data_IF_084848388993
#
_entry.id   IF_084848388993
#
_cell.length_a   1.000
_cell.length_b   1.000
_cell.length_c   1.000
_cell.angle_alpha   90.00
_cell.angle_beta   90.00
_cell.angle_gamma   90.00
#
_symmetry.space_group_name_H-M   'P 1'
#
loop_
_entity.id
_entity.type
_entity.pdbx_description
1 polymer ?
#
# COMPACT_ATOMS: atom_id res chain seq x y z
N UNK A 1 -17.06 13.89 -1.59
CA UNK A 1 -15.70 13.76 -1.27
C UNK A 1 -15.62 13.31 0.26
N UNK A 2 -14.76 12.19 0.64
CA UNK A 2 -14.92 11.45 1.76
C UNK A 2 -13.34 12.10 2.56
N UNK A 3 -13.25 12.48 3.37
CA UNK A 3 -12.49 13.32 4.06
C UNK A 3 -11.45 11.74 4.55
N UNK A 4 -10.17 11.42 4.31
CA UNK A 4 -9.31 10.66 4.68
C UNK A 4 -8.08 10.93 4.95
N UNK A 5 -7.79 10.93 6.04
CA UNK A 5 -6.39 11.17 6.78
C UNK A 5 -5.19 10.31 6.40
N UNK A 6 -4.31 11.03 6.29
CA UNK A 6 -3.15 9.79 5.75
C UNK A 6 -2.20 10.49 7.07
N UNK A 7 -1.22 9.83 7.68
CA UNK A 7 -0.45 10.06 8.54
C UNK A 7 1.40 10.26 7.57
N UNK A 8 2.04 11.23 7.73
CA UNK A 8 3.58 11.45 7.18
C UNK A 8 4.29 11.38 8.21
N UNK A 9 5.35 10.48 8.61
CA UNK A 9 6.52 10.15 9.11
C UNK A 9 7.67 10.64 8.43
N UNK A 10 8.47 11.89 8.51
CA UNK A 10 9.48 12.29 8.12
C UNK A 10 10.86 11.70 9.23
N UNK A 11 12.43 11.73 8.52
CA UNK A 11 13.59 11.10 9.09
C UNK A 11 13.71 12.33 10.24
N UNK A 12 14.11 11.86 11.71
CA UNK A 12 14.40 13.01 13.01
C UNK A 12 15.09 14.04 12.52
N UNK A 13 16.18 13.96 11.29
CA UNK A 13 17.43 15.05 11.04
C UNK A 13 16.87 14.99 9.16
N UNK A 14 15.92 15.38 8.93
CA UNK A 14 15.74 15.18 7.64
C UNK A 14 16.41 16.93 7.04
N UNK A 15 17.36 16.17 5.89
CA UNK A 15 18.39 17.36 5.77
C UNK A 15 17.46 17.67 4.19
N UNK A 16 18.19 18.61 3.41
CA UNK A 16 17.66 19.09 1.52
C UNK A 16 18.07 17.94 0.97
N UNK A 17 17.92 16.66 1.16
CA UNK A 17 18.08 15.43 0.29
C UNK A 17 16.72 15.14 0.23
N UNK A 18 16.79 14.79 -1.08
CA UNK A 18 15.61 14.10 -1.80
C UNK A 18 15.23 12.22 -0.50
N UNK A 19 13.99 12.24 0.23
CA UNK A 19 13.93 10.75 0.22
C UNK A 19 13.20 9.96 -0.44
N UNK A 20 12.97 8.92 -0.73
CA UNK A 20 12.29 8.04 -1.38
C UNK A 20 11.11 7.21 -0.43
N UNK A 21 10.14 7.31 -0.96
CA UNK A 21 8.52 7.49 -0.65
C UNK A 21 8.32 5.78 -0.15
N UNK A 22 7.65 5.50 0.79
CA UNK A 22 7.26 4.34 1.14
C UNK A 22 5.47 4.46 1.85
N UNK A 23 4.63 3.97 0.59
CA UNK A 23 3.37 4.27 1.91
C UNK A 23 3.11 2.23 2.14
N UNK A 24 2.18 2.59 3.46
CA UNK A 24 2.47 1.75 4.50
C UNK A 24 0.47 1.56 4.19
N UNK A 25 0.05 0.00 3.49
CA UNK A 25 -1.33 0.07 4.12
C UNK A 25 -1.93 -1.01 4.56
N UNK A 26 -2.41 -0.44 5.54
CA UNK A 26 -3.30 -1.05 6.52
C UNK A 26 -4.16 -2.59 6.58
N UNK A 27 -4.27 -3.66 7.31
CA UNK A 27 -4.86 -4.76 7.07
C UNK A 27 -6.62 -4.25 7.43
N UNK A 28 -7.86 -4.74 6.93
CA UNK A 28 -9.08 -4.53 7.48
C UNK A 28 -9.58 -4.64 9.04
N UNK A 29 -9.92 -3.21 9.10
CA UNK A 29 -10.64 -2.94 10.65
C UNK A 29 -9.40 -2.12 11.04
N UNK A 30 -8.00 -1.98 10.62
CA UNK A 30 -6.67 -1.04 11.46
C UNK A 30 -7.24 0.24 10.70
N UNK A 31 -5.54 1.23 11.34
CA UNK A 31 -5.48 2.42 10.14
C UNK A 31 -4.14 2.46 10.38
N UNK A 32 -3.50 4.23 9.32
CA UNK A 32 -2.42 4.15 9.20
C UNK A 32 -1.93 4.39 10.37
N UNK A 33 -2.34 5.14 11.54
CA UNK A 33 -1.42 4.84 12.78
C UNK A 33 -1.47 3.68 13.34
N UNK A 34 -2.08 3.09 13.72
CA UNK A 34 -2.14 1.78 14.06
C UNK A 34 -0.97 0.65 13.62
N UNK A 35 -0.70 0.99 12.42
CA UNK A 35 0.01 -0.12 11.55
C UNK A 35 1.39 0.16 11.77
N UNK A 36 1.50 1.50 11.78
CA UNK A 36 2.77 2.20 12.38
C UNK A 36 3.53 1.72 13.88
N UNK A 37 2.33 2.05 14.78
CA UNK A 37 2.52 1.48 15.73
C UNK A 37 3.27 0.32 16.60
N UNK A 38 2.51 -0.77 15.36
CA UNK A 38 2.66 -2.18 15.38
C UNK A 38 4.09 -2.68 15.04
N UNK A 39 4.65 -1.61 13.99
CA UNK A 39 5.64 -1.63 13.02
C UNK A 39 7.11 -0.92 13.50
N UNK A 40 7.62 -0.86 14.83
CA UNK A 40 8.55 0.22 15.35
C UNK A 40 9.54 -0.02 14.47
N UNK A 41 9.93 -1.49 14.70
CA UNK A 41 11.82 -1.63 13.33
C UNK A 41 11.05 -0.62 11.46
N UNK A 42 10.07 -0.13 11.43
CA UNK A 42 9.96 0.46 10.15
C UNK A 42 9.78 2.03 10.51
N UNK A 43 9.48 2.08 11.95
CA UNK A 43 9.50 3.70 12.62
C UNK A 43 10.77 4.18 12.72
N UNK A 44 11.67 3.22 13.06
CA UNK A 44 13.28 3.17 13.29
C UNK A 44 14.03 3.38 12.08
N UNK A 45 13.73 2.96 10.71
CA UNK A 45 14.05 3.09 9.66
C UNK A 45 14.04 4.03 8.98
N UNK A 46 12.66 4.91 9.35
CA UNK A 46 12.28 6.05 8.98
C UNK A 46 12.86 7.14 9.65
N UNK A 47 13.65 7.12 11.14
CA UNK A 47 14.35 7.96 12.04
C UNK A 47 15.45 8.26 11.82
N UNK A 48 16.20 6.75 10.75
CA UNK A 48 17.59 6.72 10.55
C UNK A 48 18.07 7.28 9.07
N UNK A 49 16.49 7.64 8.33
CA UNK A 49 16.74 8.25 7.35
C UNK A 49 16.75 7.63 6.01
N UNK A 50 16.30 6.62 6.00
CA UNK A 50 16.39 5.60 4.82
C UNK A 50 15.23 5.74 4.18
N UNK A 51 14.12 6.17 4.44
CA UNK A 51 12.63 6.84 3.17
C UNK A 51 12.08 7.59 4.22
N UNK A 52 11.04 8.14 3.46
CA UNK A 52 9.70 8.81 4.08
C UNK A 52 8.62 8.32 4.03
N UNK A 53 7.80 7.74 4.97
CA UNK A 53 6.76 6.68 5.57
C UNK A 53 5.86 7.68 5.42
N UNK A 54 4.34 6.83 4.54
CA UNK A 54 2.84 7.22 4.34
C UNK A 54 1.98 6.38 4.88
N UNK A 55 1.49 6.25 5.45
CA UNK A 55 0.83 5.75 6.27
C UNK A 55 -1.84 6.53 6.06
N UNK A 56 -1.71 6.15 4.94
CA UNK A 56 -2.81 6.29 4.49
C UNK A 56 -4.33 5.36 5.37
N UNK A 57 -5.73 6.28 5.77
CA UNK A 57 -6.57 5.40 6.72
C UNK A 57 -7.68 4.80 5.53
N UNK A 58 -7.77 3.76 4.60
CA UNK A 58 -8.71 3.35 4.59
C UNK A 58 -10.12 3.61 4.68
N UNK A 59 -11.00 3.77 3.69
CA UNK A 59 -12.50 4.35 3.98
C UNK A 59 -13.07 3.06 4.65
N UNK A 60 -13.82 3.54 6.23
CA UNK A 60 -14.57 2.75 7.19
C UNK A 60 -13.15 1.75 7.66
N UNK A 61 -11.93 1.99 7.78
CA UNK A 61 -10.72 1.17 7.97
C UNK A 61 -10.18 0.32 6.91
N UNK A 62 -11.11 -0.18 5.77
CA UNK A 62 -10.65 -0.93 4.68
C UNK A 62 -10.31 -0.22 3.51
N UNK A 63 -9.86 -0.98 2.10
CA UNK A 63 -9.45 -1.05 1.26
C UNK A 63 -10.29 -1.57 -0.08
N UNK A 64 -10.50 -0.64 -0.40
CA UNK A 64 -11.48 -1.67 -1.87
C UNK A 64 -10.72 -2.11 -2.90
N UNK A 65 -10.33 -3.46 -3.08
CA UNK A 65 -9.72 -4.15 -4.07
C UNK A 65 -10.70 -4.69 -4.97
N UNK A 66 -12.10 -4.38 -5.09
CA UNK A 66 -13.09 -4.91 -6.02
C UNK A 66 -13.19 -3.85 -7.55
N UNK A 67 -13.65 -4.30 -8.36
CA UNK A 67 -13.73 -3.25 -9.26
C UNK A 67 -15.18 -2.35 -9.12
N UNK A 68 -15.92 -2.41 -8.46
CA UNK A 68 -17.21 -2.43 -8.27
C UNK A 68 -17.54 -1.71 -7.21
N UNK A 69 -16.89 -0.87 -6.38
CA UNK A 69 -17.31 -0.38 -5.25
C UNK A 69 -17.06 1.12 -5.11
N UNK A 70 -17.86 1.87 -4.28
CA UNK A 70 -18.31 3.22 -3.78
C UNK A 70 -17.05 4.34 -3.89
N UNK A 71 -15.67 3.88 -3.64
CA UNK A 71 -14.84 4.75 -3.21
C UNK A 71 -14.04 4.16 -3.60
N UNK A 72 -12.85 5.22 -4.46
CA UNK A 72 -11.76 5.01 -5.20
C UNK A 72 -10.44 5.22 -4.57
N UNK A 73 -9.92 3.61 -4.11
CA UNK A 73 -8.48 4.39 -3.46
C UNK A 73 -7.18 4.24 -4.15
N UNK A 74 -7.39 4.07 -5.42
CA UNK A 74 -6.48 4.04 -6.36
C UNK A 74 -5.97 5.66 -6.59
N UNK A 75 -7.35 6.65 -6.83
CA UNK A 75 -7.58 7.87 -6.92
C UNK A 75 -7.26 8.35 -5.92
N UNK A 76 -7.22 7.99 -4.44
CA UNK A 76 -7.04 8.68 -3.42
C UNK A 76 -5.64 8.57 -3.36
N UNK A 77 -4.82 7.51 -3.58
CA UNK A 77 -3.52 7.23 -3.05
C UNK A 77 -2.68 8.37 -4.59
N UNK A 78 -2.83 8.33 -5.60
CA UNK A 78 -2.77 9.10 -6.94
C UNK A 78 -2.89 10.46 -6.18
N UNK A 79 -3.91 11.00 -5.55
CA UNK A 79 -3.80 12.36 -5.12
C UNK A 79 -3.00 12.74 -4.02
N UNK A 80 -2.61 11.78 -3.42
CA UNK A 80 -1.50 11.95 -2.28
C UNK A 80 -0.35 12.35 -2.77
N UNK A 81 0.09 11.43 -3.95
CA UNK A 81 1.42 11.37 -4.42
C UNK A 81 1.70 12.82 -5.10
N UNK A 82 0.39 13.37 -6.20
CA UNK A 82 0.24 14.61 -6.85
C UNK A 82 0.71 15.73 -5.53
N UNK A 83 0.19 15.60 -4.82
CA UNK A 83 0.42 16.29 -3.05
C UNK A 83 1.53 16.71 -2.37
N UNK A 84 2.67 15.83 -2.83
CA UNK A 84 4.05 15.95 -1.93
C UNK A 84 4.67 16.74 -2.53
N UNK A 85 4.58 16.83 -4.13
CA UNK A 85 5.26 17.78 -4.98
C UNK A 85 6.19 19.37 -4.31
N UNK A 86 4.91 19.59 -3.38
CA UNK A 86 5.20 21.29 -3.06
C UNK A 86 6.26 21.36 -1.76
N UNK A 87 7.36 20.13 -1.15
CA UNK A 87 7.85 19.93 0.34
C UNK A 87 9.46 20.07 -0.12
N UNK A 88 9.70 19.52 -1.52
CA UNK A 88 10.97 19.57 -1.47
C UNK A 88 11.76 18.25 -1.37
N UNK A 89 11.15 17.30 -0.57
CA UNK A 89 12.06 16.75 0.12
C UNK A 89 11.38 15.09 -0.32
N UNK A 90 10.79 14.70 -1.41
CA UNK A 90 10.20 13.61 -1.76
C UNK A 90 11.04 13.47 -3.57
N UNK A 91 11.63 11.86 -3.33
CA UNK A 91 12.05 11.32 -4.19
C UNK A 91 10.77 10.29 -4.53
N UNK A 92 10.16 11.50 -5.86
CA UNK A 92 9.03 10.64 -6.63
C UNK A 92 9.13 9.67 -7.97
N UNK A 93 10.35 9.86 -8.03
CA UNK A 93 10.86 8.47 -8.77
C UNK A 93 11.08 7.34 -8.29
N UNK A 94 11.02 7.27 -6.95
CA UNK A 94 11.58 6.31 -5.65
C UNK A 94 10.39 6.39 -4.88
N UNK A 95 9.07 6.14 -5.74
CA UNK A 95 7.89 5.91 -4.39
C UNK A 95 7.52 4.09 -4.82
N UNK A 96 7.53 2.98 -3.31
CA UNK A 96 7.45 2.04 -3.58
C UNK A 96 5.82 1.83 -2.54
N UNK A 97 5.23 0.78 -2.58
CA UNK A 97 3.87 0.10 -1.80
C UNK A 97 4.48 -0.45 -0.95
N UNK A 98 3.86 -1.16 0.12
CA UNK A 98 3.82 -2.37 0.76
C UNK A 98 2.33 -2.14 1.86
N UNK A 99 1.70 -3.46 1.64
CA UNK A 99 0.62 -3.94 2.19
C UNK A 99 0.27 -5.08 2.61
N UNK A 100 -0.65 -5.11 3.99
CA UNK A 100 -1.10 -6.40 4.76
C UNK A 100 -2.00 -6.83 4.20
N UNK A 101 -2.74 -7.89 3.58
CA UNK A 101 -3.83 -8.23 3.95
C UNK A 101 -4.70 -7.75 3.06
N UNK A 102 -5.81 -6.74 3.63
CA UNK A 102 -6.50 -6.39 2.67
C UNK A 102 -5.41 -5.16 2.11
N UNK A 103 -4.70 -4.56 2.55
CA UNK A 103 -3.53 -3.61 2.23
C UNK A 103 -3.04 -4.07 0.99
N UNK A 104 -2.69 -5.36 1.14
CA UNK A 104 -1.59 -6.35 -0.35
C UNK A 104 -2.86 -6.19 -1.09
N UNK A 105 -3.91 -6.30 -1.04
CA UNK A 105 -4.75 -6.54 -2.25
C UNK A 105 -4.62 -4.98 -3.12
N UNK A 106 -4.65 -3.98 -2.08
CA UNK A 106 -4.49 -2.18 -2.80
C UNK A 106 -3.43 -2.41 -3.77
N UNK A 107 -2.10 -2.65 -2.89
CA UNK A 107 -1.00 -2.46 -3.86
C UNK A 107 -0.90 -2.93 -5.04
N UNK A 108 -1.63 -4.59 -4.87
CA UNK A 108 -1.68 -5.14 -6.25
C UNK A 108 -2.90 -4.38 -7.05
N UNK A 109 -3.72 -4.19 -6.88
CA UNK A 109 -4.59 -3.36 -7.55
C UNK A 109 -3.67 -1.50 -8.23
N UNK A 110 -3.32 -0.81 -7.40
CA UNK A 110 -2.93 0.31 -8.09
C UNK A 110 -1.30 -0.15 -9.06
N UNK A 111 -0.51 -1.13 -8.36
CA UNK A 111 0.32 -1.77 -9.60
C UNK A 111 0.28 -1.76 -10.43
N UNK A 112 -1.40 -2.23 -11.07
CA UNK A 112 -2.03 -3.06 -11.77
C UNK A 112 -2.60 -2.20 -13.17
N UNK A 113 -3.02 -0.74 -12.39
CA UNK A 113 -3.63 0.43 -12.80
C UNK A 113 -3.22 1.55 -13.27
N UNK A 114 -1.80 1.90 -12.29
CA UNK A 114 -1.04 3.08 -12.53
C UNK A 114 0.38 2.41 -12.72
N UNK A 115 1.09 3.83 -13.00
CA UNK A 115 2.36 3.56 -12.89
C UNK A 115 3.70 4.12 -11.60
N UNK A 116 2.79 4.68 -10.25
CA UNK A 116 2.66 4.88 -9.44
C UNK A 116 4.16 4.27 -8.86
N UNK A 117 4.01 3.05 -8.28
CA UNK A 117 4.97 2.26 -7.52
C UNK A 117 5.70 1.71 -8.34
N UNK A 118 6.88 1.94 -7.97
CA UNK A 118 8.91 1.20 -8.71
C UNK A 118 8.87 -0.40 -8.63
N UNK A 119 8.05 -0.59 -6.98
CA UNK A 119 8.20 -1.65 -6.37
C UNK A 119 7.44 -1.94 -5.57
N UNK A 120 6.63 -3.08 -5.13
CA UNK A 120 5.15 -3.38 -4.17
C UNK A 120 5.68 -4.79 -3.49
N UNK A 121 5.84 -4.63 -2.31
CA UNK A 121 5.92 -5.67 -0.94
C UNK A 121 3.92 -6.09 -0.61
N UNK A 122 3.56 -6.61 -1.11
CA UNK A 122 2.27 -7.24 -1.09
C UNK A 122 2.80 -8.75 0.14
N UNK A 123 2.31 -8.37 1.67
CA UNK A 123 2.23 -9.12 2.81
C UNK A 123 0.76 -10.20 2.81
N UNK A 124 0.79 -11.36 3.22
CA UNK A 124 -0.31 -11.78 3.58
C UNK A 124 -1.65 -11.49 2.75
N UNK A 125 -1.31 -11.62 1.47
CA UNK A 125 -2.36 -10.99 0.54
C UNK A 125 -1.70 -11.52 -0.48
N UNK A 126 -3.14 -11.66 -1.42
CA UNK A 126 -2.26 -12.05 -3.18
C UNK A 126 -3.59 -10.92 -4.20
N UNK A 127 -3.45 -11.51 -5.20
CA UNK A 127 -4.33 -10.94 -6.37
C UNK A 127 -5.46 -11.75 -6.50
N UNK A 128 -6.79 -11.19 -6.35
CA UNK A 128 -8.28 -12.02 -6.62
C UNK A 128 -8.47 -11.39 -8.12
N UNK A 129 -9.68 -12.79 -8.26
CA UNK A 129 -10.09 -12.34 -9.81
C UNK A 129 -10.62 -11.44 -9.73
N UNK A 130 -11.80 -10.72 -8.94
CA UNK A 130 -12.38 -9.35 -8.99
C UNK A 130 -11.61 -8.10 -8.99
N UNK A 131 -10.33 -8.23 -9.01
CA UNK A 131 -9.45 -7.58 -9.76
C UNK A 131 -8.94 -7.44 -11.33
N UNK A 132 -9.91 -8.69 -11.40
CA UNK A 132 -9.21 -8.91 -13.30
C UNK A 132 -7.88 -9.13 -13.52
N UNK A 133 -7.92 -9.56 -14.45
CA UNK A 133 -6.34 -9.71 -14.93
C UNK A 133 -6.31 -8.13 -16.06
N UNK A 134 -5.58 -7.52 -15.59
CA UNK A 134 -5.49 -6.51 -15.87
C UNK A 134 -3.80 -6.46 -16.07
N UNK A 135 -2.91 -5.96 -17.56
CA UNK A 135 -1.80 -6.16 -18.14
C UNK A 135 -1.31 -4.37 -17.01
N UNK A 136 -0.46 -4.78 -16.14
CA UNK A 136 0.67 -3.55 -15.25
C UNK A 136 0.76 -2.56 -16.85
N UNK A 137 0.66 -1.62 -16.38
CA UNK A 137 0.95 -0.53 -17.46
C UNK A 137 2.74 -0.26 -17.68
N UNK A 138 3.43 -0.74 -16.79
CA UNK A 138 4.95 -0.71 -16.37
C UNK A 138 5.14 -1.81 -15.51
N UNK A 139 6.23 -2.59 -15.69
CA UNK A 139 6.75 -3.66 -15.04
C UNK A 139 7.09 -3.06 -13.88
N UNK A 140 7.10 -3.90 -12.57
CA UNK A 140 6.91 -3.62 -10.98
C UNK A 140 7.78 -4.71 -10.10
N UNK A 141 9.27 -4.21 -9.63
CA UNK A 141 9.21 -5.41 -8.98
C UNK A 141 8.56 -5.94 -7.60
N UNK A 142 8.39 -6.99 -7.45
CA UNK A 142 7.27 -7.78 -6.33
C UNK A 142 8.29 -8.49 -5.25
N UNK A 143 7.78 -7.71 -4.17
CA UNK A 143 8.15 -8.96 -2.82
C UNK A 143 7.31 -9.18 -1.80
N UNK A 144 6.64 -10.54 -2.67
CA UNK A 144 5.61 -11.25 -1.80
C UNK A 144 5.85 -11.92 -0.97
N UNK A 145 5.14 -11.76 0.27
CA UNK A 145 4.99 -12.72 1.57
C UNK A 145 3.73 -13.72 1.85
N UNK A 146 3.60 -15.00 1.81
CA UNK A 146 2.59 -15.52 2.24
C UNK A 146 2.82 -16.22 2.97
N UNK A 147 1.71 -17.17 4.00
CA UNK A 147 1.74 -18.16 4.87
C UNK A 147 1.37 -19.79 3.83
N UNK A 148 2.36 -20.30 4.41
CA UNK A 148 2.31 -21.94 3.11
C UNK A 148 1.12 -22.67 4.05
N UNK A 149 0.69 -22.33 5.00
CA UNK A 149 -0.66 -22.83 5.39
C UNK A 149 -2.08 -21.55 6.24
N UNK A 150 -1.84 -20.66 5.52
CA UNK A 150 -2.32 -19.49 5.62
C UNK A 150 -4.12 -19.98 4.84
N UNK A 151 -4.98 -20.47 5.67
CA UNK A 151 -6.45 -20.65 5.34
C UNK A 151 -7.42 -19.39 5.06
N UNK A 152 -6.79 -18.00 5.12
CA UNK A 152 -7.95 -17.05 5.04
C UNK A 152 -7.30 -16.38 3.21
N UNK A 153 -5.60 -16.51 3.05
CA UNK A 153 -5.19 -16.05 2.02
C UNK A 153 -4.24 -17.27 1.48
N UNK A 154 -5.06 -18.35 0.92
CA UNK A 154 -4.79 -19.18 0.27
C UNK A 154 -3.21 -19.35 -0.50
N UNK A 155 -2.11 -19.73 -0.68
CA UNK A 155 -0.99 -19.67 -1.37
C UNK A 155 -0.99 -20.12 -2.65
N UNK A 156 -1.84 -20.90 -2.66
CA UNK A 156 -2.05 -21.44 -4.18
C UNK A 156 -3.03 -21.15 -4.81
N UNK A 157 -3.88 -20.05 -4.31
CA UNK A 157 -5.42 -19.82 -4.91
C UNK A 157 -6.53 -20.42 -4.53
N UNK A 158 -7.13 -20.28 -4.78
CA UNK A 158 -8.64 -20.89 -4.79
C UNK A 158 -9.63 -19.90 -3.73
N UNK A 159 -10.70 -19.87 -3.19
CA UNK A 159 -11.54 -19.75 -2.50
C UNK A 159 -10.88 -19.17 -1.17
N UNK A 160 -11.10 -17.64 -1.02
CA UNK A 160 -10.74 -17.33 0.97
C UNK A 160 -12.68 -17.18 1.46
N UNK A 161 -12.18 -16.43 2.84
CA UNK A 161 -13.55 -16.00 3.45
C UNK A 161 -13.90 -14.76 2.88
N UNK A 162 -15.03 -14.39 2.80
CA UNK A 162 -15.97 -13.39 2.33
C UNK A 162 -15.98 -13.46 0.64
N UNK A 163 -15.84 -14.70 0.40
CA UNK A 163 -15.74 -14.64 -1.44
C UNK A 163 -14.89 -14.14 -2.48
N UNK A 164 -13.65 -13.92 -1.73
CA UNK A 164 -12.68 -13.72 -2.45
C UNK A 164 -11.81 -15.10 -3.08
N UNK A 165 -11.45 -14.39 -4.38
CA UNK A 165 -11.41 -15.80 -5.33
C UNK A 165 -10.16 -15.28 -5.24
N UNK A 166 -8.68 -15.95 -4.85
CA UNK A 166 -7.09 -15.94 -4.94
C UNK A 166 -6.56 -16.22 -6.00
N UNK A 167 -6.19 -15.62 -7.17
CA UNK A 167 -5.15 -15.98 -7.85
C UNK A 167 -3.78 -16.89 -7.73
#
# INVERSE_FOLDING_TARGET
LVDRPYLIRYPENASETKYPVVFFFHDAGENGDLWLSNNKDVADLIDDGKFIGIFPDGYLNKWNISSDANVDDVDFVSLIVNGLDTAGLFDLDKVFGVGTSNGAGLVNKIAKETTLFKAIAPLVGQQTEQNGVIVSPQSVSVFQVNGTEDSLVPVNGGSGPAGNIFM
#
